data_IF_494741092591
#
_entry.id   IF_494741092591
#
_cell.length_a   1.000
_cell.length_b   1.000
_cell.length_c   1.000
_cell.angle_alpha   90.00
_cell.angle_beta   90.00
_cell.angle_gamma   90.00
#
_symmetry.space_group_name_H-M   'P 1'
#
loop_
_entity.id
_entity.type
_entity.pdbx_description
1 polymer ?
2 non-polymer ?
3 non-polymer ?
4 non-polymer ?
5 water ?
#
# COMPACT_ATOMS: atom_id res chain seq x y z
N UNK A 1 14.59 -10.32 -21.23
CA UNK A 1 13.50 -9.66 -20.47
C UNK A 1 13.82 -9.49 -18.97
N UNK A 2 13.34 -8.42 -18.37
CA UNK A 2 13.69 -8.21 -16.98
C UNK A 2 12.61 -8.75 -16.01
N UNK A 3 13.05 -8.99 -14.79
CA UNK A 3 12.15 -9.42 -13.74
C UNK A 3 13.00 -9.25 -12.50
N UNK A 4 12.36 -9.21 -11.34
CA UNK A 4 13.13 -9.05 -10.13
C UNK A 4 12.23 -9.29 -8.94
N UNK A 5 12.86 -9.46 -7.78
CA UNK A 5 12.13 -9.68 -6.57
C UNK A 5 12.70 -8.74 -5.56
N UNK A 6 11.83 -7.89 -4.99
CA UNK A 6 12.21 -6.95 -3.93
C UNK A 6 11.63 -7.51 -2.63
N UNK A 7 12.41 -7.50 -1.56
CA UNK A 7 11.95 -8.00 -0.29
C UNK A 7 11.40 -6.87 0.57
N UNK A 8 10.19 -7.05 1.10
CA UNK A 8 9.61 -6.04 1.98
C UNK A 8 9.64 -6.53 3.42
N UNK A 9 9.63 -5.61 4.38
CA UNK A 9 9.63 -6.05 5.74
C UNK A 9 8.73 -5.14 6.55
N UNK A 10 7.85 -5.73 7.36
CA UNK A 10 6.93 -4.93 8.15
C UNK A 10 7.62 -4.29 9.33
N UNK A 11 7.16 -3.11 9.70
CA UNK A 11 7.62 -2.42 10.89
C UNK A 11 6.78 -2.98 12.05
N UNK A 12 6.91 -2.41 13.24
CA UNK A 12 6.17 -2.88 14.39
C UNK A 12 4.66 -2.95 14.11
N UNK A 13 4.03 -4.06 14.52
CA UNK A 13 2.62 -4.26 14.30
C UNK A 13 2.19 -4.25 12.84
N UNK A 14 3.13 -4.46 11.92
CA UNK A 14 2.78 -4.43 10.50
C UNK A 14 2.16 -3.08 10.15
N UNK A 15 2.58 -2.01 10.81
CA UNK A 15 2.00 -0.73 10.48
C UNK A 15 2.31 -0.29 9.05
N UNK A 16 3.50 -0.63 8.58
CA UNK A 16 3.87 -0.31 7.20
C UNK A 16 4.95 -1.27 6.77
N UNK A 17 5.10 -1.44 5.46
CA UNK A 17 6.06 -2.36 4.89
C UNK A 17 7.12 -1.56 4.11
N UNK A 18 8.39 -1.73 4.44
CA UNK A 18 9.46 -1.04 3.75
C UNK A 18 10.24 -1.97 2.81
N UNK A 19 10.81 -1.37 1.77
CA UNK A 19 11.57 -2.08 0.75
C UNK A 19 12.70 -1.13 0.29
N UNK A 20 13.92 -1.65 0.19
CA UNK A 20 15.06 -0.81 -0.23
C UNK A 20 14.97 -0.47 -1.72
N UNK A 21 15.33 0.76 -2.07
CA UNK A 21 15.29 1.22 -3.45
C UNK A 21 16.56 2.06 -3.62
N UNK A 22 17.34 1.80 -4.66
CA UNK A 22 18.56 2.57 -4.87
C UNK A 22 18.32 3.63 -5.90
N UNK A 23 18.64 4.86 -5.53
CA UNK A 23 18.43 5.99 -6.42
C UNK A 23 19.73 6.75 -6.55
N UNK A 24 20.25 6.77 -7.77
CA UNK A 24 21.54 7.44 -7.98
C UNK A 24 22.62 6.86 -7.07
N UNK A 25 22.62 5.54 -6.86
CA UNK A 25 23.61 4.87 -6.00
C UNK A 25 23.38 4.92 -4.47
N UNK A 26 22.40 5.69 -4.02
CA UNK A 26 22.08 5.75 -2.58
C UNK A 26 20.84 4.88 -2.33
N UNK A 27 20.91 4.00 -1.32
CA UNK A 27 19.77 3.14 -1.00
C UNK A 27 18.89 3.78 0.09
N UNK A 28 17.58 3.80 -0.17
CA UNK A 28 16.63 4.38 0.78
C UNK A 28 15.53 3.33 1.02
N UNK A 29 14.96 3.37 2.22
CA UNK A 29 13.90 2.45 2.56
C UNK A 29 12.56 3.14 2.29
N UNK A 30 11.85 2.68 1.26
CA UNK A 30 10.59 3.29 0.89
C UNK A 30 9.37 2.42 1.18
N UNK A 31 8.22 3.07 1.33
CA UNK A 31 6.94 2.39 1.55
C UNK A 31 6.30 2.27 0.16
N UNK A 32 6.14 1.07 -0.36
CA UNK A 32 5.53 0.88 -1.67
C UNK A 32 4.02 1.03 -1.52
N UNK A 33 3.39 1.85 -2.36
CA UNK A 33 1.98 2.14 -2.15
C UNK A 33 1.15 2.05 -3.42
N UNK A 34 0.34 1.00 -3.54
CA UNK A 34 -0.48 0.85 -4.72
C UNK A 34 -1.66 1.86 -4.79
N UNK A 35 -1.81 2.66 -3.74
CA UNK A 35 -2.86 3.68 -3.66
C UNK A 35 -2.48 5.10 -4.13
N UNK A 36 -1.23 5.30 -4.56
CA UNK A 36 -0.82 6.62 -5.08
C UNK A 36 0.23 6.41 -6.15
N UNK A 37 0.46 7.46 -6.94
CA UNK A 37 1.33 7.39 -8.09
C UNK A 37 2.59 8.23 -8.07
N UNK A 38 2.99 8.70 -6.89
CA UNK A 38 4.21 9.51 -6.80
C UNK A 38 5.38 8.77 -6.14
N UNK A 39 6.58 8.97 -6.67
CA UNK A 39 7.76 8.38 -6.03
C UNK A 39 8.43 9.59 -5.41
N UNK A 40 8.39 9.74 -4.10
CA UNK A 40 9.03 10.92 -3.52
C UNK A 40 9.93 10.48 -2.40
N UNK A 41 10.99 11.24 -2.13
CA UNK A 41 11.94 10.83 -1.12
C UNK A 41 12.46 11.98 -0.30
N UNK A 42 12.88 11.69 0.92
CA UNK A 42 13.49 12.73 1.76
C UNK A 42 14.73 13.16 0.97
N UNK A 43 15.12 14.43 1.03
CA UNK A 43 16.28 14.88 0.23
C UNK A 43 17.07 15.94 0.97
N UNK A 44 18.20 16.33 0.39
CA UNK A 44 19.03 17.34 1.01
C UNK A 44 18.42 18.72 0.97
N UNK A 45 17.30 18.84 0.27
CA UNK A 45 16.60 20.13 0.18
C UNK A 45 15.79 20.44 1.42
N UNK A 46 15.57 19.43 2.28
CA UNK A 46 14.85 19.62 3.56
C UNK A 46 15.80 20.30 4.53
N UNK A 47 15.25 20.96 5.55
CA UNK A 47 16.06 21.57 6.57
C UNK A 47 16.81 20.42 7.18
N UNK A 48 18.01 20.71 7.63
CA UNK A 48 18.86 19.68 8.19
C UNK A 48 18.22 18.88 9.32
N UNK A 49 17.50 19.58 10.19
CA UNK A 49 16.93 18.87 11.32
C UNK A 49 15.90 17.83 10.88
N UNK A 50 15.29 18.01 9.72
CA UNK A 50 14.32 17.02 9.24
C UNK A 50 14.97 15.83 8.53
N UNK A 51 16.25 15.96 8.19
CA UNK A 51 16.98 14.89 7.49
C UNK A 51 17.45 13.83 8.47
N UNK A 52 17.63 14.23 9.72
CA UNK A 52 18.13 13.34 10.76
C UNK A 52 17.35 12.05 10.85
N UNK A 53 18.09 10.95 10.98
CA UNK A 53 17.46 9.64 11.12
C UNK A 53 16.94 9.09 9.80
N UNK A 54 17.37 9.65 8.69
CA UNK A 54 16.90 9.16 7.41
C UNK A 54 18.03 9.03 6.45
N UNK A 55 17.87 8.17 5.45
CA UNK A 55 18.82 8.12 4.36
C UNK A 55 18.16 9.13 3.42
N UNK A 56 18.95 10.00 2.79
CA UNK A 56 18.38 11.04 1.96
C UNK A 56 19.02 11.13 0.59
N UNK A 57 18.21 11.49 -0.40
CA UNK A 57 18.65 11.66 -1.77
C UNK A 57 19.31 13.03 -1.95
N UNK A 58 20.43 13.07 -2.66
CA UNK A 58 21.12 14.35 -2.92
C UNK A 58 21.01 14.53 -4.41
N UNK A 59 20.05 15.32 -4.86
CA UNK A 59 19.82 15.48 -6.30
C UNK A 59 20.98 16.08 -7.07
N UNK A 60 21.78 16.91 -6.41
CA UNK A 60 22.92 17.57 -7.06
C UNK A 60 24.00 16.61 -7.57
N UNK A 61 24.16 15.48 -6.87
CA UNK A 61 25.17 14.53 -7.25
C UNK A 61 24.95 13.76 -8.56
N UNK A 62 23.69 13.42 -8.84
CA UNK A 62 23.37 12.56 -9.97
C UNK A 62 22.10 12.87 -10.74
N UNK A 63 21.22 13.69 -10.19
CA UNK A 63 19.97 13.93 -10.89
C UNK A 63 19.97 15.04 -11.91
N UNK A 64 19.07 14.95 -12.88
CA UNK A 64 18.87 15.99 -13.89
C UNK A 64 17.62 16.75 -13.49
N UNK A 65 17.74 18.03 -13.15
CA UNK A 65 16.57 18.84 -12.74
C UNK A 65 15.58 19.12 -13.88
N UNK A 66 14.27 18.99 -13.62
CA UNK A 66 13.26 19.39 -14.63
C UNK A 66 12.90 20.82 -14.25
N UNK A 67 13.50 21.82 -14.91
CA UNK A 67 13.23 23.19 -14.49
C UNK A 67 11.75 23.56 -14.61
N UNK A 68 11.25 24.24 -13.58
CA UNK A 68 9.86 24.68 -13.56
C UNK A 68 8.84 23.63 -13.10
N UNK A 69 9.28 22.41 -12.85
CA UNK A 69 8.37 21.34 -12.44
C UNK A 69 8.28 21.25 -10.92
N UNK A 70 7.11 20.91 -10.40
CA UNK A 70 6.93 20.80 -8.97
C UNK A 70 5.92 19.68 -8.71
N UNK A 71 5.81 19.30 -7.45
CA UNK A 71 4.85 18.27 -7.07
C UNK A 71 4.34 18.60 -5.66
N UNK A 72 3.13 18.13 -5.35
CA UNK A 72 2.51 18.37 -4.06
C UNK A 72 1.46 17.29 -3.89
N UNK A 73 1.49 16.58 -2.76
CA UNK A 73 0.54 15.49 -2.61
C UNK A 73 0.01 15.50 -1.18
N UNK A 74 -1.26 15.08 -1.05
CA UNK A 74 -1.95 15.02 0.24
C UNK A 74 -2.61 13.66 0.32
N UNK A 75 -2.38 12.97 1.42
CA UNK A 75 -2.90 11.62 1.60
C UNK A 75 -4.17 11.62 2.43
N UNK A 76 -4.84 10.47 2.42
CA UNK A 76 -6.10 10.27 3.14
C UNK A 76 -6.07 10.65 4.62
N UNK A 77 -4.93 10.46 5.27
CA UNK A 77 -4.81 10.78 6.68
C UNK A 77 -4.54 12.27 6.91
N UNK A 78 -4.49 13.06 5.84
CA UNK A 78 -4.21 14.49 5.98
C UNK A 78 -2.74 14.92 5.90
N UNK A 79 -1.83 13.95 5.87
CA UNK A 79 -0.42 14.29 5.79
C UNK A 79 -0.11 14.78 4.36
N UNK A 80 1.00 15.50 4.19
CA UNK A 80 1.33 16.00 2.85
C UNK A 80 2.83 16.23 2.70
N UNK A 81 3.23 16.43 1.44
CA UNK A 81 4.62 16.67 1.13
C UNK A 81 4.66 17.38 -0.23
N UNK A 82 5.71 18.14 -0.50
CA UNK A 82 5.82 18.79 -1.81
C UNK A 82 7.31 19.10 -2.09
N UNK A 83 7.63 19.36 -3.36
CA UNK A 83 9.03 19.65 -3.70
C UNK A 83 9.20 19.83 -5.22
N UNK A 84 10.43 19.59 -5.67
CA UNK A 84 10.80 19.69 -7.06
C UNK A 84 11.13 18.33 -7.66
N UNK A 85 11.50 18.30 -8.94
CA UNK A 85 11.63 17.06 -9.63
C UNK A 85 12.94 16.90 -10.39
N UNK A 86 13.51 15.69 -10.32
CA UNK A 86 14.76 15.36 -11.02
C UNK A 86 14.57 13.99 -11.62
N UNK A 87 15.28 13.70 -12.71
CA UNK A 87 15.27 12.35 -13.27
C UNK A 87 16.57 11.68 -12.81
N UNK A 88 16.55 10.37 -12.60
CA UNK A 88 17.75 9.70 -12.11
C UNK A 88 17.51 8.22 -12.26
N UNK A 89 18.52 7.41 -11.96
CA UNK A 89 18.38 5.97 -12.05
C UNK A 89 17.75 5.45 -10.78
N UNK A 90 16.80 4.52 -10.93
CA UNK A 90 16.12 3.96 -9.78
C UNK A 90 16.08 2.45 -9.93
N UNK A 91 16.66 1.75 -8.96
CA UNK A 91 16.69 0.30 -9.02
C UNK A 91 15.87 -0.34 -7.89
N UNK A 92 15.04 -1.31 -8.27
CA UNK A 92 14.20 -2.02 -7.30
C UNK A 92 14.33 -3.50 -7.65
N UNK A 93 14.83 -4.29 -6.70
CA UNK A 93 14.93 -5.73 -6.92
C UNK A 93 15.75 -6.09 -8.16
N UNK A 94 16.78 -5.31 -8.44
CA UNK A 94 17.62 -5.59 -9.59
C UNK A 94 17.05 -5.08 -10.91
N UNK A 95 15.87 -4.48 -10.87
CA UNK A 95 15.31 -3.93 -12.09
C UNK A 95 15.59 -2.42 -12.07
N UNK A 96 16.25 -1.92 -13.12
CA UNK A 96 16.62 -0.51 -13.19
C UNK A 96 15.81 0.35 -14.16
N UNK A 97 15.26 1.44 -13.66
CA UNK A 97 14.56 2.42 -14.47
C UNK A 97 15.52 3.59 -14.72
N UNK A 98 15.89 3.79 -15.98
CA UNK A 98 16.73 4.90 -16.29
C UNK A 98 15.79 6.08 -16.62
N UNK A 99 16.15 7.26 -16.15
CA UNK A 99 15.32 8.42 -16.43
C UNK A 99 14.01 8.51 -15.64
N UNK A 100 13.90 7.77 -14.54
CA UNK A 100 12.70 7.81 -13.70
C UNK A 100 12.61 9.16 -13.00
N UNK A 101 11.42 9.74 -12.95
CA UNK A 101 11.21 11.01 -12.26
C UNK A 101 11.24 10.76 -10.75
N UNK A 102 12.10 11.47 -10.05
CA UNK A 102 12.22 11.35 -8.61
C UNK A 102 11.78 12.64 -7.98
N UNK A 103 10.79 12.59 -7.10
CA UNK A 103 10.26 13.78 -6.48
C UNK A 103 10.96 14.07 -5.17
N UNK A 104 11.82 15.09 -5.19
CA UNK A 104 12.62 15.46 -4.02
C UNK A 104 11.84 16.35 -3.08
N UNK A 105 11.69 15.91 -1.85
CA UNK A 105 10.93 16.69 -0.92
C UNK A 105 11.61 17.99 -0.51
N UNK A 106 10.83 19.06 -0.47
CA UNK A 106 11.23 20.35 0.06
C UNK A 106 10.47 20.66 1.37
N UNK A 107 9.28 20.10 1.49
CA UNK A 107 8.46 20.32 2.67
C UNK A 107 7.71 19.02 2.95
N UNK A 108 7.55 18.72 4.25
CA UNK A 108 6.82 17.53 4.70
C UNK A 108 6.07 17.88 5.98
N UNK A 109 4.88 17.31 6.12
CA UNK A 109 4.02 17.56 7.28
C UNK A 109 4.54 16.81 8.48
N UNK A 110 3.95 17.09 9.65
CA UNK A 110 4.42 16.46 10.89
C UNK A 110 4.44 14.94 10.91
N UNK A 111 3.46 14.30 10.30
CA UNK A 111 3.43 12.85 10.32
C UNK A 111 4.73 12.31 9.73
N UNK A 112 5.20 12.92 8.64
CA UNK A 112 6.43 12.45 8.05
C UNK A 112 7.65 12.80 8.88
N UNK A 113 7.65 13.99 9.46
CA UNK A 113 8.77 14.41 10.28
C UNK A 113 8.92 13.50 11.50
N UNK A 114 7.88 12.71 11.80
CA UNK A 114 7.95 11.82 12.96
C UNK A 114 8.32 10.40 12.66
N UNK A 115 7.93 9.93 11.48
CA UNK A 115 8.20 8.55 11.10
C UNK A 115 9.60 8.36 10.60
N UNK A 116 10.46 7.73 11.39
CA UNK A 116 11.82 7.46 10.92
C UNK A 116 11.92 6.11 10.26
N UNK A 117 10.81 5.41 10.13
CA UNK A 117 10.81 4.10 9.51
C UNK A 117 10.98 4.11 7.99
N UNK A 118 10.61 5.21 7.33
CA UNK A 118 10.77 5.24 5.89
C UNK A 118 11.39 6.53 5.48
N UNK A 119 11.89 6.50 4.24
CA UNK A 119 12.53 7.66 3.64
C UNK A 119 11.71 8.23 2.47
N UNK A 120 10.46 7.82 2.35
CA UNK A 120 9.62 8.28 1.24
C UNK A 120 8.66 7.17 0.83
N UNK A 121 7.93 7.41 -0.25
CA UNK A 121 6.98 6.41 -0.75
C UNK A 121 7.19 6.22 -2.23
N UNK A 122 7.00 5.00 -2.69
CA UNK A 122 7.09 4.69 -4.11
C UNK A 122 5.67 4.28 -4.56
N UNK A 123 5.03 5.12 -5.39
CA UNK A 123 3.66 4.89 -5.85
C UNK A 123 3.54 3.83 -6.92
N UNK A 124 2.51 3.00 -6.81
CA UNK A 124 2.26 1.96 -7.79
C UNK A 124 0.83 1.96 -8.30
N UNK A 125 0.11 3.06 -8.05
CA UNK A 125 -1.23 3.24 -8.63
C UNK A 125 -1.01 3.63 -10.11
N UNK A 126 -2.08 3.87 -10.87
CA UNK A 126 -1.90 4.27 -12.27
C UNK A 126 -1.31 5.68 -12.39
N UNK A 127 -0.48 5.89 -13.42
CA UNK A 127 0.22 7.16 -13.58
C UNK A 127 -0.68 8.37 -13.80
N UNK A 128 -1.92 8.13 -14.20
CA UNK A 128 -2.85 9.23 -14.45
C UNK A 128 -3.05 10.12 -13.23
N UNK A 129 -2.78 9.61 -12.04
CA UNK A 129 -2.93 10.40 -10.82
C UNK A 129 -1.62 10.91 -10.22
N UNK A 130 -0.55 10.82 -11.00
CA UNK A 130 0.74 11.38 -10.53
C UNK A 130 0.57 12.89 -10.41
N UNK A 131 1.08 13.50 -9.33
CA UNK A 131 0.89 14.91 -9.06
C UNK A 131 1.87 15.92 -9.68
N UNK A 132 2.86 15.45 -10.43
CA UNK A 132 3.85 16.39 -10.99
C UNK A 132 3.19 17.40 -11.94
N UNK A 133 3.60 18.67 -11.86
CA UNK A 133 3.05 19.77 -12.67
C UNK A 133 4.25 20.42 -13.34
N UNK A 134 4.10 20.95 -14.55
CA UNK A 134 2.86 20.98 -15.32
C UNK A 134 2.45 19.73 -16.07
N UNK A 135 3.33 18.74 -16.13
CA UNK A 135 3.01 17.51 -16.85
C UNK A 135 3.38 16.37 -15.95
N UNK A 136 2.42 15.47 -15.73
CA UNK A 136 2.60 14.35 -14.84
C UNK A 136 3.62 13.35 -15.39
N UNK A 137 4.25 12.61 -14.47
CA UNK A 137 5.29 11.64 -14.81
C UNK A 137 4.81 10.22 -14.61
N UNK A 138 5.52 9.25 -15.15
CA UNK A 138 5.13 7.84 -14.97
C UNK A 138 5.72 7.21 -13.70
N UNK A 139 4.97 6.31 -13.08
CA UNK A 139 5.44 5.60 -11.89
C UNK A 139 6.60 4.66 -12.34
N UNK A 140 7.34 4.15 -11.35
CA UNK A 140 8.43 3.24 -11.64
C UNK A 140 7.90 2.07 -12.45
N UNK A 141 6.74 1.53 -12.06
CA UNK A 141 6.22 0.40 -12.80
C UNK A 141 5.89 0.73 -14.25
N UNK A 142 5.25 1.88 -14.50
CA UNK A 142 4.94 2.27 -15.87
C UNK A 142 6.21 2.56 -16.69
N UNK A 143 7.24 3.06 -16.02
CA UNK A 143 8.47 3.35 -16.71
C UNK A 143 9.13 2.07 -17.23
N UNK A 144 9.15 1.03 -16.39
CA UNK A 144 9.82 -0.24 -16.77
C UNK A 144 8.95 -1.31 -17.42
N UNK A 145 7.63 -1.18 -17.33
CA UNK A 145 6.77 -2.26 -17.75
C UNK A 145 6.98 -2.86 -19.13
N UNK A 146 7.36 -2.05 -20.09
CA UNK A 146 7.56 -2.62 -21.42
C UNK A 146 8.80 -3.52 -21.45
N UNK A 147 9.72 -3.35 -20.50
CA UNK A 147 10.91 -4.20 -20.44
C UNK A 147 10.73 -5.51 -19.65
N UNK A 148 9.72 -5.59 -18.81
CA UNK A 148 9.52 -6.77 -17.99
C UNK A 148 9.08 -7.93 -18.86
N UNK A 149 9.25 -9.13 -18.34
CA UNK A 149 8.83 -10.30 -19.09
C UNK A 149 7.30 -10.30 -19.25
N UNK A 150 6.59 -9.84 -18.22
CA UNK A 150 5.13 -9.71 -18.29
C UNK A 150 4.88 -8.42 -17.57
N UNK A 151 3.99 -7.61 -18.10
CA UNK A 151 3.71 -6.27 -17.56
C UNK A 151 2.84 -6.30 -16.29
N UNK A 152 3.38 -6.85 -15.22
CA UNK A 152 2.64 -6.99 -13.99
C UNK A 152 3.61 -7.03 -12.82
N UNK A 153 3.07 -6.88 -11.63
CA UNK A 153 3.83 -7.06 -10.40
C UNK A 153 2.88 -7.81 -9.46
N UNK A 154 3.43 -8.45 -8.44
CA UNK A 154 2.59 -9.25 -7.53
C UNK A 154 3.12 -9.05 -6.13
N UNK A 155 2.26 -9.20 -5.15
CA UNK A 155 2.69 -8.94 -3.78
C UNK A 155 2.19 -9.94 -2.75
N UNK A 156 3.08 -10.25 -1.82
CA UNK A 156 2.80 -11.10 -0.68
C UNK A 156 3.32 -10.34 0.53
N UNK A 157 2.40 -9.76 1.28
CA UNK A 157 2.70 -9.08 2.54
C UNK A 157 2.42 -10.10 3.61
N UNK A 158 3.22 -10.11 4.66
CA UNK A 158 3.03 -11.11 5.69
C UNK A 158 3.04 -10.55 7.07
N UNK A 159 2.55 -11.35 8.01
CA UNK A 159 2.49 -10.90 9.38
C UNK A 159 3.81 -11.14 10.07
N UNK A 160 4.48 -10.05 10.46
CA UNK A 160 5.75 -10.15 11.17
C UNK A 160 6.75 -11.12 10.52
N UNK A 161 6.86 -11.05 9.20
CA UNK A 161 7.81 -11.86 8.46
C UNK A 161 8.10 -11.09 7.19
N UNK A 162 9.26 -11.33 6.59
CA UNK A 162 9.59 -10.65 5.34
C UNK A 162 8.67 -11.16 4.23
N UNK A 163 8.37 -10.30 3.27
CA UNK A 163 7.50 -10.65 2.18
C UNK A 163 8.17 -10.23 0.88
N UNK A 164 7.42 -10.27 -0.21
CA UNK A 164 8.05 -9.91 -1.45
C UNK A 164 7.12 -9.11 -2.34
N UNK A 165 7.74 -8.44 -3.31
CA UNK A 165 7.08 -7.78 -4.44
C UNK A 165 7.76 -8.40 -5.65
N UNK A 166 7.03 -9.22 -6.40
CA UNK A 166 7.59 -9.81 -7.60
C UNK A 166 7.30 -8.88 -8.78
N UNK A 167 8.34 -8.47 -9.51
CA UNK A 167 8.14 -7.66 -10.72
C UNK A 167 8.35 -8.47 -11.97
N UNK A 168 7.37 -8.45 -12.87
CA UNK A 168 7.52 -9.08 -14.17
C UNK A 168 7.28 -10.57 -14.25
N UNK A 169 6.94 -11.22 -13.12
CA UNK A 169 6.66 -12.65 -13.14
C UNK A 169 5.86 -13.04 -11.89
N UNK A 170 5.18 -14.19 -11.99
CA UNK A 170 4.38 -14.73 -10.90
C UNK A 170 5.10 -15.90 -10.26
N UNK A 171 5.24 -15.89 -8.94
CA UNK A 171 5.88 -17.01 -8.23
C UNK A 171 4.76 -17.89 -7.72
N UNK A 172 4.52 -19.00 -8.41
CA UNK A 172 3.43 -19.90 -8.03
C UNK A 172 3.61 -20.61 -6.68
N UNK A 173 4.81 -20.55 -6.12
CA UNK A 173 5.02 -21.18 -4.82
C UNK A 173 4.51 -20.31 -3.70
N UNK A 174 4.10 -19.08 -4.03
CA UNK A 174 3.64 -18.13 -3.00
C UNK A 174 2.15 -18.23 -2.64
N UNK A 175 1.43 -19.10 -3.34
CA UNK A 175 -0.01 -19.27 -3.11
C UNK A 175 -0.47 -20.69 -3.36
N UNK A 176 -1.63 -21.01 -2.81
CA UNK A 176 -2.26 -22.32 -2.95
C UNK A 176 -3.25 -22.30 -4.10
N UNK A 177 -3.32 -23.38 -4.87
CA UNK A 177 -4.26 -23.45 -5.96
C UNK A 177 -3.91 -22.50 -7.10
N UNK A 178 -4.93 -22.17 -7.88
CA UNK A 178 -4.81 -21.28 -9.02
C UNK A 178 -5.33 -19.88 -8.69
N UNK A 179 -4.86 -18.89 -9.44
CA UNK A 179 -5.30 -17.50 -9.28
C UNK A 179 -6.66 -17.28 -9.95
N UNK A 180 -7.48 -16.42 -9.33
CA UNK A 180 -8.77 -16.02 -9.89
C UNK A 180 -8.64 -14.54 -10.22
N UNK A 181 -8.97 -14.17 -11.45
CA UNK A 181 -8.84 -12.78 -11.85
C UNK A 181 -10.16 -12.07 -11.86
N UNK A 182 -10.10 -10.75 -11.73
CA UNK A 182 -11.29 -9.93 -11.82
C UNK A 182 -10.90 -8.61 -12.51
N UNK A 183 -11.85 -7.97 -13.19
CA UNK A 183 -11.54 -6.73 -13.91
C UNK A 183 -11.28 -5.51 -13.02
N UNK A 184 -10.39 -4.64 -13.48
CA UNK A 184 -10.08 -3.43 -12.75
C UNK A 184 -10.64 -2.18 -13.44
N UNK A 185 -11.20 -1.27 -12.65
CA UNK A 185 -11.69 0.02 -13.14
C UNK A 185 -10.61 1.02 -12.72
N UNK A 186 -9.84 1.49 -13.70
CA UNK A 186 -8.78 2.45 -13.39
C UNK A 186 -9.16 3.90 -13.62
N UNK A 187 -10.45 4.17 -13.80
CA UNK A 187 -10.90 5.53 -14.10
C UNK A 187 -10.50 6.61 -13.09
N UNK A 188 -10.38 6.26 -11.81
CA UNK A 188 -9.91 7.21 -10.81
C UNK A 188 -8.43 6.99 -10.46
N UNK A 189 -7.73 6.21 -11.30
CA UNK A 189 -6.31 5.92 -11.09
C UNK A 189 -5.97 4.78 -10.09
N UNK A 190 -6.96 4.16 -9.47
CA UNK A 190 -6.68 3.11 -8.48
C UNK A 190 -6.84 1.73 -9.04
N UNK A 191 -6.33 0.73 -8.31
CA UNK A 191 -6.59 -0.65 -8.68
C UNK A 191 -7.93 -1.01 -8.01
N UNK A 192 -9.02 -0.59 -8.64
CA UNK A 192 -10.37 -0.75 -8.10
C UNK A 192 -11.04 -2.01 -8.64
N UNK A 193 -11.78 -2.72 -7.78
CA UNK A 193 -12.45 -3.93 -8.23
C UNK A 193 -13.76 -4.08 -7.50
N UNK A 194 -14.63 -4.94 -8.03
CA UNK A 194 -15.92 -5.19 -7.42
C UNK A 194 -16.02 -6.50 -6.66
N UNK A 195 -16.72 -6.48 -5.52
CA UNK A 195 -17.03 -7.72 -4.80
C UNK A 195 -18.55 -7.93 -4.87
N UNK A 196 -18.96 -9.14 -5.11
CA UNK A 196 -20.38 -9.44 -5.24
C UNK A 196 -21.13 -9.52 -3.92
N UNK A 197 -20.42 -9.86 -2.85
CA UNK A 197 -21.02 -9.99 -1.52
C UNK A 197 -19.93 -10.15 -0.48
N UNK A 198 -20.33 -10.13 0.80
CA UNK A 198 -19.38 -10.31 1.86
C UNK A 198 -20.02 -11.14 2.97
N UNK A 199 -19.19 -11.67 3.84
CA UNK A 199 -19.64 -12.38 5.02
C UNK A 199 -18.77 -11.94 6.19
N UNK A 200 -19.40 -11.29 7.16
CA UNK A 200 -18.76 -10.86 8.37
C UNK A 200 -19.27 -11.78 9.46
N UNK A 201 -18.49 -12.81 9.79
CA UNK A 201 -18.92 -13.74 10.83
C UNK A 201 -20.21 -14.37 10.41
N UNK A 202 -21.22 -14.26 11.25
CA UNK A 202 -22.53 -14.87 10.98
C UNK A 202 -23.50 -14.03 10.12
N UNK A 203 -23.05 -12.90 9.57
CA UNK A 203 -23.94 -12.05 8.77
C UNK A 203 -23.34 -11.84 7.36
N UNK A 204 -24.18 -11.92 6.35
CA UNK A 204 -23.76 -11.68 4.97
C UNK A 204 -24.39 -10.39 4.47
N UNK A 205 -23.93 -9.87 3.34
CA UNK A 205 -24.48 -8.62 2.82
C UNK A 205 -24.14 -8.48 1.34
N UNK A 206 -24.69 -7.44 0.75
CA UNK A 206 -24.54 -7.13 -0.66
C UNK A 206 -23.13 -6.60 -0.94
N UNK A 207 -22.79 -6.62 -2.22
CA UNK A 207 -21.48 -6.18 -2.73
C UNK A 207 -21.22 -4.67 -2.68
N UNK A 208 -20.00 -4.32 -3.10
CA UNK A 208 -19.53 -2.95 -3.12
C UNK A 208 -18.22 -2.96 -3.86
N UNK A 209 -17.63 -1.79 -4.06
CA UNK A 209 -16.34 -1.74 -4.77
C UNK A 209 -15.28 -1.29 -3.78
N UNK A 210 -14.02 -1.54 -4.13
CA UNK A 210 -12.92 -1.13 -3.28
C UNK A 210 -11.61 -1.14 -4.03
N UNK A 211 -10.57 -0.61 -3.39
CA UNK A 211 -9.26 -0.55 -4.02
C UNK A 211 -8.24 -1.41 -3.29
N UNK A 212 -7.35 -2.06 -4.06
CA UNK A 212 -6.26 -2.86 -3.48
C UNK A 212 -5.18 -1.83 -3.14
N UNK A 213 -4.88 -1.66 -1.87
CA UNK A 213 -4.03 -0.54 -1.45
C UNK A 213 -2.99 -0.95 -0.37
N UNK A 214 -1.76 -1.24 -0.82
CA UNK A 214 -0.70 -1.63 0.11
C UNK A 214 -0.31 -0.52 1.04
N UNK A 215 -0.61 0.72 0.68
CA UNK A 215 -0.22 1.89 1.48
C UNK A 215 -1.07 2.14 2.72
N UNK A 216 -2.24 1.51 2.78
CA UNK A 216 -3.13 1.68 3.95
C UNK A 216 -3.02 0.45 4.88
N UNK A 217 -2.83 0.71 6.16
CA UNK A 217 -2.59 -0.37 7.12
C UNK A 217 -3.82 -1.28 7.37
N UNK A 218 -4.98 -0.67 7.52
CA UNK A 218 -6.21 -1.36 7.89
C UNK A 218 -7.12 -1.71 6.74
N UNK A 219 -8.19 -2.45 7.05
CA UNK A 219 -9.24 -2.82 6.11
C UNK A 219 -10.38 -1.85 6.45
N UNK A 220 -10.59 -0.86 5.59
CA UNK A 220 -11.55 0.24 5.85
C UNK A 220 -12.85 -0.02 5.09
N UNK A 221 -13.95 -0.15 5.82
CA UNK A 221 -15.21 -0.53 5.19
C UNK A 221 -16.32 0.45 5.58
N UNK A 222 -17.49 0.27 4.97
CA UNK A 222 -18.63 1.09 5.29
C UNK A 222 -18.98 0.96 6.79
N UNK A 223 -19.48 2.06 7.38
CA UNK A 223 -19.88 2.06 8.77
C UNK A 223 -20.88 0.93 9.08
N UNK A 224 -21.77 0.64 8.14
CA UNK A 224 -22.78 -0.41 8.39
C UNK A 224 -22.12 -1.77 8.53
N UNK A 225 -21.14 -2.04 7.67
CA UNK A 225 -20.41 -3.33 7.74
C UNK A 225 -19.56 -3.37 9.01
N UNK A 226 -18.92 -2.26 9.35
CA UNK A 226 -18.14 -2.23 10.57
C UNK A 226 -19.03 -2.57 11.78
N UNK A 227 -20.20 -1.95 11.85
CA UNK A 227 -21.10 -2.19 12.99
C UNK A 227 -21.53 -3.65 13.04
N UNK A 228 -21.85 -4.20 11.88
CA UNK A 228 -22.25 -5.61 11.81
C UNK A 228 -21.17 -6.51 12.36
N UNK A 229 -19.93 -6.23 11.95
CA UNK A 229 -18.81 -7.04 12.39
C UNK A 229 -18.60 -6.97 13.91
N UNK A 230 -18.47 -5.76 14.45
CA UNK A 230 -18.20 -5.65 15.87
C UNK A 230 -19.37 -6.01 16.80
N UNK A 231 -20.57 -6.05 16.25
CA UNK A 231 -21.73 -6.45 17.07
C UNK A 231 -21.51 -7.89 17.52
N UNK A 232 -20.67 -8.62 16.78
CA UNK A 232 -20.38 -10.02 17.08
C UNK A 232 -19.17 -10.24 17.99
N UNK A 233 -18.47 -9.17 18.34
CA UNK A 233 -17.27 -9.27 19.16
C UNK A 233 -17.62 -8.86 20.57
N UNK A 234 -17.54 -9.80 21.48
CA UNK A 234 -17.93 -9.50 22.84
C UNK A 234 -17.03 -8.43 23.45
N UNK A 235 -17.68 -7.40 23.97
CA UNK A 235 -16.97 -6.30 24.62
C UNK A 235 -16.39 -5.22 23.71
N UNK A 236 -16.51 -5.37 22.40
CA UNK A 236 -15.95 -4.37 21.47
C UNK A 236 -16.53 -3.00 21.79
N UNK A 237 -15.70 -1.96 21.69
CA UNK A 237 -16.13 -0.59 22.02
C UNK A 237 -15.22 0.35 21.24
N UNK A 238 -15.73 1.53 20.87
CA UNK A 238 -14.89 2.51 20.22
C UNK A 238 -14.03 3.19 21.25
N UNK A 239 -12.81 3.51 20.87
CA UNK A 239 -11.89 4.19 21.79
C UNK A 239 -11.08 5.16 20.91
N UNK A 240 -11.43 6.44 20.99
CA UNK A 240 -10.78 7.43 20.17
C UNK A 240 -9.28 7.52 20.49
N UNK A 241 -8.88 7.13 21.70
CA UNK A 241 -7.45 7.15 22.04
C UNK A 241 -6.72 6.15 21.13
N UNK A 242 -7.38 5.03 20.83
CA UNK A 242 -6.78 4.01 19.98
C UNK A 242 -7.07 4.19 18.50
N UNK A 243 -8.09 4.98 18.18
CA UNK A 243 -8.43 5.20 16.77
C UNK A 243 -9.59 4.38 16.21
N UNK A 244 -10.36 3.72 17.06
CA UNK A 244 -11.46 2.95 16.53
C UNK A 244 -11.90 1.89 17.53
N UNK A 245 -12.52 0.84 17.01
CA UNK A 245 -12.97 -0.26 17.85
C UNK A 245 -11.81 -1.03 18.41
N UNK A 246 -11.91 -1.36 19.69
CA UNK A 246 -10.90 -2.13 20.38
C UNK A 246 -11.68 -3.22 21.14
N UNK A 247 -10.98 -4.23 21.64
CA UNK A 247 -11.59 -5.35 22.36
C UNK A 247 -10.48 -6.07 23.11
N UNK A 248 -10.86 -6.97 24.02
CA UNK A 248 -9.87 -7.71 24.79
C UNK A 248 -9.03 -8.56 23.86
N UNK A 249 -7.70 -8.51 24.05
CA UNK A 249 -6.81 -9.22 23.18
C UNK A 249 -7.06 -10.72 23.04
N UNK A 250 -7.71 -11.31 24.05
CA UNK A 250 -7.98 -12.75 24.04
C UNK A 250 -9.22 -13.14 23.24
N UNK A 251 -9.99 -12.15 22.81
CA UNK A 251 -11.22 -12.40 22.08
C UNK A 251 -11.14 -13.26 20.82
N UNK A 252 -12.17 -14.04 20.59
CA UNK A 252 -12.23 -14.86 19.39
C UNK A 252 -12.89 -13.98 18.33
N UNK A 253 -12.15 -13.60 17.29
CA UNK A 253 -12.71 -12.75 16.23
C UNK A 253 -13.25 -13.60 15.09
N UNK A 254 -14.40 -13.23 14.53
CA UNK A 254 -14.95 -13.97 13.41
C UNK A 254 -14.15 -13.66 12.16
N UNK A 255 -14.27 -14.52 11.17
CA UNK A 255 -13.61 -14.27 9.91
C UNK A 255 -14.38 -13.21 9.14
N UNK A 256 -13.77 -12.70 8.08
CA UNK A 256 -14.36 -11.76 7.16
C UNK A 256 -14.01 -12.24 5.77
N UNK A 257 -14.99 -12.36 4.88
CA UNK A 257 -14.76 -12.85 3.53
C UNK A 257 -15.47 -11.97 2.51
N UNK A 258 -15.00 -11.99 1.27
CA UNK A 258 -15.69 -11.27 0.19
C UNK A 258 -15.65 -12.17 -1.01
N UNK A 259 -16.68 -12.13 -1.82
CA UNK A 259 -16.72 -12.97 -3.01
C UNK A 259 -16.31 -12.09 -4.17
N UNK A 260 -15.34 -12.55 -4.94
CA UNK A 260 -14.79 -11.80 -6.06
C UNK A 260 -14.76 -12.73 -7.26
N UNK A 261 -15.65 -12.49 -8.22
CA UNK A 261 -15.73 -13.33 -9.41
C UNK A 261 -15.73 -14.82 -9.11
N UNK A 262 -16.52 -15.23 -8.12
CA UNK A 262 -16.64 -16.65 -7.79
C UNK A 262 -15.64 -17.16 -6.76
N UNK A 263 -14.59 -16.39 -6.52
CA UNK A 263 -13.58 -16.77 -5.53
C UNK A 263 -13.92 -16.15 -4.18
N UNK A 264 -13.78 -16.94 -3.12
CA UNK A 264 -13.99 -16.44 -1.78
C UNK A 264 -12.67 -16.08 -1.09
N UNK A 265 -12.41 -14.79 -0.98
CA UNK A 265 -11.20 -14.33 -0.30
C UNK A 265 -11.51 -14.21 1.18
N UNK A 266 -10.87 -15.01 2.01
CA UNK A 266 -11.12 -15.00 3.44
C UNK A 266 -10.00 -14.43 4.28
N UNK A 267 -10.32 -13.48 5.15
CA UNK A 267 -9.35 -12.94 6.08
C UNK A 267 -9.67 -13.63 7.41
N UNK A 268 -8.81 -14.52 7.89
CA UNK A 268 -9.10 -15.19 9.15
C UNK A 268 -9.15 -14.23 10.32
N UNK A 269 -10.00 -14.53 11.30
CA UNK A 269 -10.11 -13.64 12.43
C UNK A 269 -8.76 -13.30 13.11
N UNK A 270 -7.82 -14.24 13.14
CA UNK A 270 -6.56 -13.94 13.82
C UNK A 270 -5.82 -12.77 13.19
N UNK A 271 -6.01 -12.58 11.89
CA UNK A 271 -5.34 -11.46 11.25
C UNK A 271 -6.06 -10.16 11.51
N UNK A 272 -7.32 -10.24 11.90
CA UNK A 272 -8.06 -9.03 12.17
C UNK A 272 -7.67 -8.40 13.51
N UNK A 273 -6.95 -9.13 14.35
CA UNK A 273 -6.49 -8.51 15.57
C UNK A 273 -5.22 -7.79 15.17
N UNK A 274 -5.28 -6.47 15.05
CA UNK A 274 -4.12 -5.71 14.61
C UNK A 274 -2.94 -5.72 15.62
N UNK A 275 -3.26 -5.69 16.91
CA UNK A 275 -2.21 -5.68 17.92
C UNK A 275 -2.66 -4.82 19.08
N UNK A 276 -1.78 -4.62 20.05
CA UNK A 276 -2.12 -3.81 21.23
C UNK A 276 -2.58 -2.44 20.78
N UNK A 277 -3.64 -1.94 21.42
CA UNK A 277 -4.22 -0.65 21.07
C UNK A 277 -3.36 0.51 21.54
N UNK A 278 -2.45 0.25 22.45
CA UNK A 278 -1.63 1.35 22.92
C UNK A 278 -2.53 2.31 23.71
N UNK A 279 -3.37 1.72 24.54
CA UNK A 279 -4.28 2.45 25.39
C UNK A 279 -4.77 1.32 26.28
N UNK A 280 -4.30 1.31 27.51
CA UNK A 280 -4.67 0.23 28.40
C UNK A 280 -4.07 -1.09 27.85
N UNK A 281 -4.89 -2.13 27.88
CA UNK A 281 -4.44 -3.42 27.48
C UNK A 281 -5.37 -4.08 26.49
N UNK A 282 -6.09 -3.26 25.73
CA UNK A 282 -6.96 -3.78 24.68
C UNK A 282 -6.17 -3.85 23.35
N UNK A 283 -6.75 -4.54 22.39
CA UNK A 283 -6.19 -4.64 21.05
C UNK A 283 -7.07 -3.86 20.07
N UNK A 284 -6.45 -3.31 19.01
CA UNK A 284 -7.18 -2.54 18.01
C UNK A 284 -7.64 -3.50 16.91
N UNK A 285 -8.84 -3.31 16.39
CA UNK A 285 -9.34 -4.20 15.33
C UNK A 285 -8.78 -3.79 13.99
N UNK A 286 -8.58 -4.79 13.12
CA UNK A 286 -8.04 -4.56 11.78
C UNK A 286 -9.06 -3.92 10.87
N UNK A 287 -10.35 -4.09 11.20
CA UNK A 287 -11.44 -3.50 10.45
C UNK A 287 -11.88 -2.18 11.10
N UNK A 288 -11.96 -1.10 10.32
CA UNK A 288 -12.39 0.21 10.88
C UNK A 288 -13.14 0.96 9.78
N UNK A 289 -13.77 2.08 10.15
CA UNK A 289 -14.59 2.88 9.25
C UNK A 289 -13.83 3.57 8.11
N UNK A 290 -14.48 3.69 6.94
CA UNK A 290 -13.94 4.42 5.81
C UNK A 290 -14.40 5.88 5.78
N UNK A 291 -15.03 6.35 6.87
CA UNK A 291 -15.45 7.74 7.00
C UNK A 291 -16.49 8.20 6.00
N UNK A 292 -17.16 7.25 5.38
CA UNK A 292 -18.23 7.56 4.45
C UNK A 292 -17.85 7.92 3.03
N UNK A 293 -16.62 7.60 2.63
CA UNK A 293 -16.18 7.92 1.26
C UNK A 293 -16.87 7.21 0.12
N UNK A 294 -17.63 6.15 0.39
CA UNK A 294 -18.37 5.47 -0.69
C UNK A 294 -17.78 4.24 -1.35
N UNK A 295 -16.59 3.82 -0.89
CA UNK A 295 -15.93 2.61 -1.43
C UNK A 295 -14.98 2.17 -0.33
N UNK A 296 -14.57 0.90 -0.41
CA UNK A 296 -13.73 0.31 0.63
C UNK A 296 -12.25 0.28 0.28
N UNK A 297 -11.41 0.31 1.31
CA UNK A 297 -9.96 0.27 1.08
C UNK A 297 -9.45 -1.08 1.59
N UNK A 298 -9.04 -1.93 0.65
CA UNK A 298 -8.49 -3.24 1.02
C UNK A 298 -6.99 -3.07 1.31
N UNK A 299 -6.70 -2.68 2.55
CA UNK A 299 -5.37 -2.40 3.05
C UNK A 299 -4.61 -3.66 3.48
N UNK A 300 -3.53 -3.43 4.21
CA UNK A 300 -2.63 -4.50 4.60
C UNK A 300 -3.28 -5.66 5.33
N UNK A 301 -4.27 -5.37 6.19
CA UNK A 301 -4.96 -6.45 6.94
C UNK A 301 -5.51 -7.51 6.00
N UNK A 302 -6.09 -7.04 4.89
CA UNK A 302 -6.64 -7.94 3.90
C UNK A 302 -5.55 -8.61 3.08
N UNK A 303 -4.59 -7.80 2.66
CA UNK A 303 -3.52 -8.29 1.76
C UNK A 303 -2.66 -9.39 2.38
N UNK A 304 -2.54 -9.38 3.71
CA UNK A 304 -1.78 -10.41 4.43
C UNK A 304 -2.33 -11.79 4.23
N UNK A 305 -3.56 -11.91 3.78
CA UNK A 305 -4.13 -13.23 3.58
C UNK A 305 -4.03 -13.71 2.14
N UNK A 306 -3.62 -12.84 1.20
CA UNK A 306 -3.66 -13.23 -0.21
C UNK A 306 -2.37 -12.92 -0.94
N UNK A 307 -2.15 -13.62 -2.04
CA UNK A 307 -1.07 -13.27 -2.97
C UNK A 307 -1.85 -12.52 -4.05
N UNK A 308 -1.47 -11.27 -4.31
CA UNK A 308 -2.24 -10.48 -5.29
C UNK A 308 -1.43 -10.10 -6.53
N UNK A 309 -1.96 -10.35 -7.71
CA UNK A 309 -1.26 -10.00 -8.93
C UNK A 309 -1.89 -8.72 -9.53
N UNK A 310 -1.07 -7.70 -9.79
CA UNK A 310 -1.52 -6.45 -10.39
C UNK A 310 -1.10 -6.51 -11.84
N UNK A 311 -2.04 -6.78 -12.73
CA UNK A 311 -1.72 -6.98 -14.14
C UNK A 311 -2.17 -5.81 -15.01
N UNK A 312 -1.23 -5.13 -15.68
CA UNK A 312 -1.61 -4.00 -16.51
C UNK A 312 -2.40 -4.41 -17.74
N UNK A 313 -2.34 -5.68 -18.14
CA UNK A 313 -3.14 -6.15 -19.29
C UNK A 313 -4.59 -6.37 -18.83
N UNK A 314 -5.50 -5.52 -19.26
CA UNK A 314 -6.90 -5.63 -18.86
C UNK A 314 -7.40 -4.22 -18.56
N UNK A 315 -6.97 -3.62 -17.47
CA UNK A 315 -6.13 -4.25 -16.45
C UNK A 315 -6.96 -5.21 -15.59
N UNK A 316 -6.30 -6.00 -14.74
CA UNK A 316 -7.02 -6.95 -13.89
C UNK A 316 -6.18 -7.34 -12.68
N UNK A 317 -6.87 -7.79 -11.63
CA UNK A 317 -6.24 -8.25 -10.41
C UNK A 317 -6.46 -9.76 -10.29
N UNK A 318 -5.44 -10.46 -9.83
CA UNK A 318 -5.52 -11.90 -9.58
C UNK A 318 -5.37 -12.14 -8.07
N UNK A 319 -6.12 -13.10 -7.54
CA UNK A 319 -6.06 -13.43 -6.12
C UNK A 319 -6.02 -14.94 -5.86
N UNK A 320 -5.33 -15.32 -4.78
CA UNK A 320 -5.30 -16.70 -4.29
C UNK A 320 -4.77 -16.63 -2.88
N UNK A 321 -5.08 -17.63 -2.06
CA UNK A 321 -4.62 -17.60 -0.67
C UNK A 321 -3.12 -17.76 -0.59
N UNK A 322 -2.48 -16.98 0.27
CA UNK A 322 -1.02 -17.12 0.42
C UNK A 322 -0.67 -18.51 0.95
N UNK A 323 0.42 -19.08 0.47
CA UNK A 323 0.84 -20.40 0.95
C UNK A 323 1.57 -20.26 2.29
X LIG B 1 12.56 -13.07 -13.60
X LIG B 1 13.82 -13.78 -13.13
X LIG B 1 14.94 -13.44 -14.09
X LIG B 1 14.55 -13.85 -15.49
X LIG B 1 13.29 -13.09 -15.87
X LIG B 1 12.78 -13.36 -17.28
X LIG B 1 13.58 -15.20 -13.15
X LIG B 1 16.15 -14.10 -13.71
X LIG B 1 15.59 -13.52 -16.38
X LIG B 1 12.25 -13.44 -14.94
X LIG B 1 12.38 -14.71 -17.42
X LIG C 1 14.65 -10.30 -0.64
X LIG C 1 14.63 -11.22 -1.86
X LIG C 1 13.94 -12.50 -1.52
X LIG C 1 14.65 -13.16 -0.37
X LIG C 1 14.68 -12.20 0.81
X LIG C 1 15.49 -12.73 1.99
X LIG C 1 15.97 -11.57 -2.22
X LIG C 1 13.97 -13.42 -2.62
X LIG C 1 13.85 -14.27 -0.04
X LIG C 1 15.30 -10.97 0.44
X LIG C 1 16.11 -11.61 2.73
X LIG D 1 -2.29 -20.34 -11.70
X LIG D 1 -1.34 -19.69 -12.60
X LIG D 1 -3.56 -19.70 -11.88
X LIG D 1 -2.40 -21.75 -12.09
X LIG D 1 -1.86 -20.23 -10.30
X LIG E 1 -3.11 3.71 6.49
X LIG E 1 -0.45 6.14 7.22
X LIG E 1 -0.07 6.79 8.37
X LIG E 1 0.57 8.05 8.35
X LIG E 1 0.93 8.66 7.17
X LIG E 1 0.57 8.01 5.93
X LIG E 1 -0.09 6.75 5.95
X LIG E 1 -0.51 6.18 4.72
X LIG E 1 -0.24 6.79 3.51
X LIG E 1 0.44 8.03 3.50
X LIG E 1 0.80 8.63 4.68
X LIG E 1 -1.25 4.84 7.31
X LIG E 1 -2.58 4.85 6.59
X LIG E 1 -0.68 6.16 2.22
X LIG E 1 -2.16 6.50 1.98
X LIG E 1 -3.16 5.94 6.08
X LIG E 1 -4.35 6.02 5.24
X LIG E 1 -3.55 6.66 4.07
X LIG E 1 -3.44 7.89 3.98
X LIG E 1 -5.54 6.85 5.75
X LIG E 1 -6.44 6.33 4.63
X LIG E 1 -5.83 5.89 6.91
X LIG E 1 -2.99 5.98 3.06
X LIG E 1 -2.70 5.75 0.45
X LIG E 1 -1.88 6.25 -0.66
X LIG E 1 -2.74 4.29 0.57
X LIG E 1 -4.51 6.94 -1.12
X LIG E 1 -6.02 6.75 -1.43
X LIG E 1 -6.91 6.70 -0.22
X LIG E 1 -6.71 5.78 0.79
X LIG E 1 -8.02 7.53 -0.13
X LIG E 1 -7.50 5.77 1.90
X LIG E 1 -8.84 7.49 0.98
X LIG E 1 -8.58 6.59 1.99
X LIG E 1 -4.20 8.40 -0.83
X LIG E 1 -3.65 10.32 -2.15
X LIG E 1 -4.11 6.38 0.10
X LIG E 1 -4.48 9.08 -1.93
X LIG E 1 -4.06 8.93 0.23
#
# INVERSE_FOLDING_TARGET
AASGVATNTPTANDEEYITPVTIGGTTLNLNFDTGSADLWVFSTELPASQQSGHSVYNPSATGKELSGYTWSISYGDGSSASGNVFTDSVTVGGVTAHGQAVQAAQQISAQFQQDTNNDGLLGLAFSSINTVQPQSQTTFFDTVKSSLAQPLFAVALKHQQPGVYDFGFIDSSKYTGSLTYTGVDNSQGFWSFNVDSYTAGSQSGDGFSGIADTGTTLLLLDDSVVSQYYSQVSGAQQDSNAGGYVFDCSTNLPDFSVSISGYTATVPGSLINYGPSGDGSTCLGGIQSNSGIGFSIFGDIFLKSQYVVFDSDGPQLGFAPQA
MAN C1 C2 C3 C4 C5 C6 O2 O3 O4 O5 O6
MAN C1 C2 C3 C4 C5 C6 O2 O3 O4 O5 O6
SO4 S O1 O2 O3 O4
PP6 OI C1 C2 C3 C4 C5 C6 C7 C8 C9 C10 C11 C12 C13 C14 NV CAV CV OV CBV CV1 CV2 NL P O OH CA CB CG CD1 CD2 CE1 CE2 CZ C CS OP OS OE
#
